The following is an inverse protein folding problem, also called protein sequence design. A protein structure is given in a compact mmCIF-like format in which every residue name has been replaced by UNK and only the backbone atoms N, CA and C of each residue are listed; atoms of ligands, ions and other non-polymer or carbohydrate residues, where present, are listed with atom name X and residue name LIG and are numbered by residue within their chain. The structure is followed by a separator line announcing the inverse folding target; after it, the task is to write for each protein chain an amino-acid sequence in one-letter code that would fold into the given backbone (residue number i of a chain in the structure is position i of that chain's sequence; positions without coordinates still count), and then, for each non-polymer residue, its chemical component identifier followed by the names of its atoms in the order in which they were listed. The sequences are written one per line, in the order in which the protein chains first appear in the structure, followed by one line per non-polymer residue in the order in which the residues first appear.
data_IF_508126831292
#
_entry.id   IF_508126831292
#
_cell.length_a   1.000
_cell.length_b   1.000
_cell.length_c   1.000
_cell.angle_alpha   90.00
_cell.angle_beta   90.00
_cell.angle_gamma   90.00
#
_symmetry.space_group_name_H-M   'P 1'
#
loop_
_entity.id
_entity.type
_entity.pdbx_description
1 polymer ?
#
# COMPACT_ATOMS: atom_id res chain seq x y z
N UNK A 1 -21.70 -17.18 -4.14
CA UNK A 1 -21.11 -18.70 -3.49
C UNK A 1 -20.38 -18.15 -2.54
N UNK A 2 -20.24 -18.90 -0.70
CA UNK A 2 -20.42 -18.43 0.61
C UNK A 2 -19.19 -18.36 0.70
N UNK A 3 -18.98 -17.24 1.80
CA UNK A 3 -17.64 -16.73 1.72
C UNK A 3 -17.15 -17.75 3.37
N UNK A 4 -16.43 -18.41 3.17
CA UNK A 4 -16.14 -19.27 4.42
C UNK A 4 -15.58 -18.76 5.31
N UNK A 5 -16.49 -18.25 6.02
CA UNK A 5 -16.15 -18.03 7.99
C UNK A 5 -14.79 -18.45 8.32
N UNK A 6 -13.92 -17.61 8.80
CA UNK A 6 -12.98 -18.07 8.97
C UNK A 6 -13.26 -18.77 10.89
N UNK A 7 -13.01 -19.58 11.26
CA UNK A 7 -13.40 -20.07 12.56
C UNK A 7 -12.99 -19.17 13.66
N UNK A 8 -13.65 -17.91 14.45
CA UNK A 8 -13.44 -17.83 15.48
C UNK A 8 -13.05 -18.83 16.63
N UNK A 9 -12.17 -19.22 17.14
CA UNK A 9 -11.18 -20.32 18.12
C UNK A 9 -11.76 -19.89 19.13
N UNK A 10 -11.92 -20.75 20.02
CA UNK A 10 -12.73 -20.20 21.92
C UNK A 10 -11.51 -19.63 22.30
N UNK A 11 -10.68 -19.20 21.55
CA UNK A 11 -9.24 -18.46 22.21
C UNK A 11 -9.17 -17.10 22.02
N UNK A 12 -9.74 -17.00 20.23
CA UNK A 12 -10.15 -15.52 20.01
C UNK A 12 -11.30 -14.83 20.58
N UNK A 13 -12.48 -15.52 21.05
CA UNK A 13 -13.81 -15.06 21.72
C UNK A 13 -13.36 -14.84 23.53
N UNK A 14 -11.70 -15.37 24.05
CA UNK A 14 -11.40 -15.48 25.29
C UNK A 14 -10.91 -13.75 25.46
N UNK A 15 -9.65 -14.00 24.41
CA UNK A 15 -9.34 -12.75 24.15
C UNK A 15 -9.62 -11.64 24.04
N UNK A 16 -10.92 -11.42 23.10
CA UNK A 16 -12.02 -10.33 22.68
C UNK A 16 -12.79 -9.90 23.73
N UNK A 17 -12.50 -10.51 24.89
CA UNK A 17 -13.17 -9.76 25.95
C UNK A 17 -12.19 -9.41 26.64
N UNK A 18 -11.11 -9.60 26.84
CA UNK A 18 -10.42 -9.09 27.77
C UNK A 18 -9.16 -8.42 27.00
N UNK A 19 -9.53 -8.11 26.29
CA UNK A 19 -8.96 -6.98 25.30
C UNK A 19 -9.35 -6.43 23.91
N UNK A 20 -10.86 -6.09 24.09
CA UNK A 20 -11.56 -5.76 22.95
C UNK A 20 -11.37 -4.83 21.69
N UNK A 21 -11.15 -4.69 20.44
CA UNK A 21 -11.01 -4.07 19.42
C UNK A 21 -12.29 -2.95 19.34
N UNK A 22 -12.01 -1.82 18.96
CA UNK A 22 -12.38 -0.77 19.05
C UNK A 22 -12.29 -0.23 17.59
N UNK A 23 -13.93 0.12 17.26
CA UNK A 23 -13.65 0.47 15.48
C UNK A 23 -13.28 1.95 15.48
N UNK A 24 -12.38 1.59 14.73
CA UNK A 24 -11.66 2.95 14.36
C UNK A 24 -12.19 4.14 13.90
N UNK A 25 -13.51 3.40 13.28
CA UNK A 25 -15.03 4.94 12.74
C UNK A 25 -15.93 5.37 13.49
N UNK A 26 -16.29 4.37 14.68
CA UNK A 26 -17.43 4.71 15.09
C UNK A 26 -17.06 4.09 16.39
N UNK A 27 -16.13 3.57 17.16
CA UNK A 27 -15.66 3.36 18.67
C UNK A 27 -16.30 1.85 18.74
N UNK A 28 -17.32 1.84 18.21
CA UNK A 28 -18.25 0.16 19.30
C UNK A 28 -16.85 -1.07 18.75
N UNK A 29 -17.17 -1.72 19.83
CA UNK A 29 -16.47 -3.09 20.16
C UNK A 29 -16.75 -3.79 19.18
N UNK A 30 -15.58 -4.87 18.94
CA UNK A 30 -15.61 -5.99 18.39
C UNK A 30 -14.64 -6.42 16.88
N UNK A 31 -14.30 -5.07 16.51
CA UNK A 31 -14.09 -5.17 14.87
C UNK A 31 -12.66 -3.59 14.56
N UNK A 32 -11.43 -3.92 14.13
CA UNK A 32 -11.26 -2.88 13.87
C UNK A 32 -11.88 -1.69 12.79
N UNK A 33 -12.58 -2.41 11.98
CA UNK A 33 -13.43 -0.95 11.44
C UNK A 33 -14.26 -2.09 10.70
N UNK A 34 -15.75 -1.69 11.78
CA UNK A 34 -17.17 -2.48 11.66
C UNK A 34 -17.89 -2.54 10.07
N UNK A 35 -18.19 -3.23 9.96
CA UNK A 35 -19.39 -3.04 8.69
C UNK A 35 -19.96 -2.06 8.25
N UNK A 36 -20.36 -1.19 8.63
CA UNK A 36 -20.89 0.13 9.02
C UNK A 36 -20.08 1.29 8.34
N UNK A 37 -18.91 1.19 9.02
CA UNK A 37 -17.89 2.22 8.46
C UNK A 37 -16.99 1.32 7.51
N UNK A 38 -17.20 0.40 6.98
CA UNK A 38 -16.32 0.16 5.80
C UNK A 38 -17.16 0.39 4.50
N UNK A 39 -18.60 -0.03 4.69
CA UNK A 39 -19.53 0.42 3.69
C UNK A 39 -18.95 2.23 3.36
N UNK A 40 -19.15 3.40 4.13
CA UNK A 40 -18.73 4.21 4.41
C UNK A 40 -17.58 4.46 3.53
N UNK A 41 -16.34 4.23 4.22
CA UNK A 41 -15.36 4.32 3.90
C UNK A 41 -15.25 3.86 2.33
N UNK A 42 -15.79 2.80 1.19
CA UNK A 42 -15.85 2.37 0.64
C UNK A 42 -16.29 3.21 -0.33
N UNK A 43 -17.86 3.94 0.08
CA UNK A 43 -18.29 4.94 -0.24
C UNK A 43 -17.72 6.22 -0.82
N UNK A 44 -15.79 6.88 -0.91
CA UNK A 44 -15.65 7.62 -0.41
C UNK A 44 -14.13 7.10 -0.98
N UNK A 45 -13.72 6.81 -1.83
CA UNK A 45 -13.32 6.32 -2.98
C UNK A 45 -12.42 7.54 -4.02
N UNK A 46 -11.02 7.73 -4.04
CA UNK A 46 -10.47 8.52 -4.36
C UNK A 46 -10.29 8.33 -6.02
N UNK A 47 -10.81 9.45 -6.78
CA UNK A 47 -11.70 9.31 -8.10
C UNK A 47 -10.33 10.41 -9.32
N UNK A 48 -9.27 10.78 -8.56
CA UNK A 48 -8.62 12.26 -8.79
C UNK A 48 -7.18 11.68 -9.59
N UNK A 49 -6.42 12.55 -10.44
CA UNK A 49 -5.06 12.06 -10.54
C UNK A 49 -4.22 12.48 -9.39
N UNK A 50 -3.31 11.26 -8.49
CA UNK A 50 -2.65 11.61 -7.64
C UNK A 50 -1.75 12.85 -8.29
N UNK A 51 -0.88 13.26 -9.50
CA UNK A 51 -0.21 14.20 -9.27
C UNK A 51 -0.93 16.01 -9.76
N UNK A 52 -1.60 15.71 -10.17
CA UNK A 52 -2.23 16.94 -10.41
C UNK A 52 -4.32 17.41 -10.26
N UNK A 53 -5.05 16.53 -9.73
CA UNK A 53 -6.21 16.55 -9.42
C UNK A 53 -7.14 16.19 -10.40
N UNK A 54 -6.67 16.24 -11.50
CA UNK A 54 -7.48 16.51 -12.88
C UNK A 54 -8.62 14.83 -12.50
N UNK A 55 -9.72 14.72 -13.11
CA UNK A 55 -10.20 13.39 -13.24
C UNK A 55 -10.02 13.08 -14.32
N UNK A 56 -9.38 11.81 -14.33
CA UNK A 56 -8.62 10.88 -15.08
C UNK A 56 -10.07 9.96 -15.86
N UNK A 57 -9.76 9.05 -17.15
CA UNK A 57 -10.59 8.05 -17.68
C UNK A 57 -10.56 7.48 -16.70
N UNK A 58 -9.82 6.34 -16.38
CA UNK A 58 -9.37 5.50 -15.70
C UNK A 58 -7.98 5.70 -14.24
N UNK A 59 -8.48 4.91 -13.67
CA UNK A 59 -7.36 4.91 -12.20
C UNK A 59 -7.84 5.81 -11.93
N UNK A 60 -6.72 5.94 -11.23
CA UNK A 60 -5.91 7.99 -10.36
C UNK A 60 -4.29 8.44 -11.36
N UNK A 61 -4.57 8.35 -12.44
CA UNK A 61 -3.07 8.44 -13.45
C UNK A 61 -4.21 9.31 -14.91
N UNK A 62 -3.46 10.61 -15.25
CA UNK A 62 -3.90 11.14 -16.71
C UNK A 62 -3.42 11.12 -17.41
N UNK A 63 -2.24 10.15 -17.60
CA UNK A 63 -1.05 10.26 -18.29
C UNK A 63 -0.56 11.38 -18.86
N UNK A 64 -0.51 12.47 -18.29
CA UNK A 64 0.02 13.38 -18.90
C UNK A 64 1.14 13.90 -17.99
N UNK A 65 1.76 13.19 -17.39
CA UNK A 65 3.21 13.02 -16.47
C UNK A 65 3.70 11.81 -16.71
N UNK A 66 5.49 12.30 -17.05
CA UNK A 66 6.51 11.17 -17.58
C UNK A 66 6.37 10.28 -15.90
N UNK A 67 5.81 9.12 -15.84
CA UNK A 67 5.98 8.40 -15.04
C UNK A 67 5.88 7.00 -15.23
N UNK A 68 6.86 6.01 -15.05
CA UNK A 68 6.82 4.98 -15.49
C UNK A 68 6.46 3.60 -15.34
N UNK A 69 4.73 3.87 -15.75
CA UNK A 69 3.65 2.77 -15.13
C UNK A 69 2.70 3.20 -16.25
N UNK A 70 1.89 2.25 -16.24
CA UNK A 70 0.81 2.65 -17.53
C UNK A 70 -0.11 3.20 -16.21
N UNK A 71 -0.77 2.58 -15.36
CA UNK A 71 -1.87 2.97 -14.35
C UNK A 71 -1.52 3.13 -12.76
N UNK A 72 -2.04 3.87 -12.58
CA UNK A 72 -1.82 3.93 -10.65
C UNK A 72 -3.60 4.17 -10.56
N UNK A 73 -3.48 3.13 -9.32
CA UNK A 73 -4.46 3.51 -8.68
C UNK A 73 -4.46 3.49 -7.18
N UNK A 74 -5.25 4.57 -6.82
CA UNK A 74 -5.04 5.35 -5.47
C UNK A 74 -6.51 5.10 -4.93
N UNK A 75 -6.44 4.36 -3.56
CA UNK A 75 -8.01 3.94 -3.40
C UNK A 75 -8.65 4.92 -2.73
N UNK A 76 -7.82 5.57 -1.46
CA UNK A 76 -8.61 6.48 -0.73
C UNK A 76 -7.89 7.52 -0.61
N UNK A 77 -7.99 8.78 0.17
CA UNK A 77 -7.95 9.94 1.12
C UNK A 77 -7.38 9.03 2.31
N UNK A 78 -5.82 9.68 2.65
CA UNK A 78 -5.77 9.21 4.33
C UNK A 78 -6.18 9.99 5.33
N UNK A 79 -7.22 9.96 5.52
CA UNK A 79 -8.12 10.36 6.73
C UNK A 79 -9.01 10.08 7.45
N UNK A 80 -9.39 10.01 8.61
CA UNK A 80 -10.34 9.23 9.64
C UNK A 80 -10.58 7.48 10.25
N UNK A 81 -11.13 7.33 9.78
CA UNK A 81 -10.66 5.81 9.98
C UNK A 81 -9.22 5.23 9.41
N UNK A 82 -9.57 5.37 8.20
CA UNK A 82 -8.18 4.66 7.57
C UNK A 82 -7.00 5.42 8.03
N UNK A 83 -6.87 6.41 8.10
CA UNK A 83 -5.73 7.02 8.96
C UNK A 83 -5.43 6.40 9.79
N UNK A 84 -6.52 5.91 11.22
CA UNK A 84 -6.25 5.71 12.18
C UNK A 84 -5.56 4.22 12.38
N UNK A 85 -6.26 3.43 11.08
CA UNK A 85 -6.05 2.10 11.35
C UNK A 85 -4.56 1.65 10.47
N UNK A 86 -4.19 2.22 9.54
CA UNK A 86 -2.49 2.94 8.88
C UNK A 86 -1.64 3.00 9.95
N UNK A 87 -2.11 3.45 10.77
CA UNK A 87 -1.11 4.32 12.13
C UNK A 87 -0.85 3.67 12.71
N UNK A 88 -2.23 2.81 13.48
CA UNK A 88 -2.04 1.54 14.47
C UNK A 88 -1.20 0.12 13.79
N UNK A 89 -1.47 0.35 12.11
CA UNK A 89 -0.70 -1.11 12.16
C UNK A 89 0.58 -0.67 11.83
N UNK A 90 1.15 0.86 11.51
CA UNK A 90 2.63 1.23 11.74
C UNK A 90 3.32 1.37 13.04
N UNK A 91 2.75 1.81 14.30
CA UNK A 91 2.80 2.51 15.10
C UNK A 91 2.96 1.57 16.63
N UNK A 92 1.36 1.16 16.13
CA UNK A 92 1.11 0.03 17.32
C UNK A 92 1.59 -1.51 17.38
N UNK A 93 1.59 -1.87 16.36
CA UNK A 93 2.06 -2.79 15.95
C UNK A 93 0.33 -4.07 15.92
N UNK A 94 -0.63 -3.36 15.92
CA UNK A 94 -2.28 -3.97 15.16
C UNK A 94 -2.35 -4.98 14.37
N UNK A 95 -2.07 -5.99 14.63
CA UNK A 95 -1.58 -6.55 12.85
C UNK A 95 -3.34 -7.05 12.74
N UNK A 96 -4.12 -7.41 13.96
CA UNK A 96 -6.16 -7.58 13.69
C UNK A 96 -6.37 -6.16 11.89
N UNK A 97 -5.62 -5.16 12.21
CA UNK A 97 -6.54 -4.37 11.55
C UNK A 97 -5.99 -4.56 9.95
N UNK A 98 -5.31 -5.67 9.62
CA UNK A 98 -4.53 -6.29 8.04
C UNK A 98 -5.89 -6.43 7.49
N UNK A 99 -7.27 -7.52 7.81
CA UNK A 99 -8.22 -7.69 7.61
C UNK A 99 -9.17 -6.98 6.92
N UNK A 100 -9.34 -6.06 7.75
CA UNK A 100 -9.85 -4.64 8.10
C UNK A 100 -9.72 -4.03 6.09
N UNK A 101 -8.45 -3.63 6.60
CA UNK A 101 -7.43 -3.10 5.09
C UNK A 101 -7.72 -3.41 3.72
N UNK A 102 -7.70 -4.87 4.23
CA UNK A 102 -7.53 -6.11 2.76
C UNK A 102 -8.93 -5.78 2.29
N UNK A 103 -10.02 -6.10 3.50
CA UNK A 103 -11.52 -5.79 2.73
C UNK A 103 -11.59 -4.71 2.05
N UNK A 104 -11.59 -3.42 2.36
CA UNK A 104 -11.89 -2.16 1.98
C UNK A 104 -10.75 -2.33 0.49
N UNK A 105 -9.69 -2.40 0.87
CA UNK A 105 -8.71 -2.73 -0.48
C UNK A 105 -9.37 -3.21 -1.71
N UNK A 106 -9.91 -4.56 -1.39
CA UNK A 106 -10.78 -5.69 -2.18
C UNK A 106 -11.79 -4.99 -3.19
N UNK A 107 -12.71 -4.12 -2.18
CA UNK A 107 -13.75 -3.76 -2.49
C UNK A 107 -13.42 -2.49 -3.55
N UNK A 108 -12.18 -1.62 -3.03
CA UNK A 108 -12.58 -0.48 -4.28
C UNK A 108 -11.39 -0.78 -5.47
N UNK A 109 -10.42 -1.71 -5.34
CA UNK A 109 -9.27 -2.14 -6.26
C UNK A 109 -10.02 -2.93 -7.54
N UNK A 110 -9.85 -2.58 -8.61
CA UNK A 110 -10.78 -3.27 -9.86
C UNK A 110 -10.17 -4.64 -10.60
N UNK A 111 -10.53 -5.08 -11.01
CA UNK A 111 -9.93 -6.79 -11.56
C UNK A 111 -8.96 -6.44 -12.50
N UNK A 112 -7.97 -6.85 -12.03
CA UNK A 112 -6.35 -7.23 -12.33
C UNK A 112 -6.55 -7.94 -13.59
N UNK A 113 -5.22 -7.70 -14.51
CA UNK A 113 -5.27 -8.73 -16.05
C UNK A 113 -4.61 -10.24 -14.98
N UNK A 114 -4.96 -11.09 -15.54
CA UNK A 114 -4.93 -12.64 -15.31
C UNK A 114 -3.53 -12.41 -14.80
N UNK A 115 -2.06 -12.36 -15.61
CA UNK A 115 -1.32 -12.27 -15.26
C UNK A 115 -0.37 -11.47 -14.23
N UNK A 116 -0.85 -10.89 -13.33
CA UNK A 116 -0.63 -9.88 -12.37
C UNK A 116 -0.08 -10.73 -11.23
N UNK A 117 1.02 -10.04 -10.90
CA UNK A 117 1.47 -10.27 -9.76
C UNK A 117 1.42 -8.97 -8.67
N UNK A 118 1.54 -9.63 -7.67
CA UNK A 118 1.80 -8.33 -6.08
C UNK A 118 3.28 -8.13 -5.84
N UNK A 119 3.40 -6.94 -5.95
CA UNK A 119 4.94 -6.33 -4.92
C UNK A 119 5.12 -5.50 -4.49
N UNK A 120 4.83 -6.33 -3.51
CA UNK A 120 5.01 -5.28 -2.06
C UNK A 120 5.96 -3.91 -1.98
N UNK A 121 6.10 -3.23 -1.60
CA UNK A 121 7.39 -2.12 -1.84
C UNK A 121 7.58 -2.09 -0.44
N UNK A 122 9.14 -2.68 -0.31
CA UNK A 122 9.93 -3.26 0.60
C UNK A 122 9.69 -1.42 1.43
N UNK A 123 9.38 -2.32 3.03
CA UNK A 123 9.44 -1.06 4.28
C UNK A 123 11.57 -0.71 4.44
N UNK A 124 11.98 -0.18 5.05
CA UNK A 124 13.00 0.58 5.21
C UNK A 124 13.88 -0.77 7.27
N UNK A 125 15.05 -1.26 6.58
CA UNK A 125 14.75 -2.37 7.43
C UNK A 125 14.96 -1.64 8.91
N UNK A 126 14.84 -0.43 9.18
CA UNK A 126 14.99 -0.27 10.18
C UNK A 126 13.34 0.22 11.16
N UNK A 127 12.94 0.35 9.99
CA UNK A 127 10.77 0.57 10.33
C UNK A 127 10.46 -1.07 10.55
N UNK A 128 10.77 -1.94 9.59
CA UNK A 128 10.95 -3.46 10.24
C UNK A 128 11.25 -3.84 11.14
N UNK A 129 12.42 -3.44 11.91
CA UNK A 129 13.10 -4.15 13.43
C UNK A 129 12.15 -3.29 14.16
N UNK A 130 11.78 -1.87 14.42
CA UNK A 130 11.12 -1.17 15.53
C UNK A 130 9.54 -2.20 15.04
N UNK A 131 9.00 -2.16 13.99
CA UNK A 131 7.68 -2.93 13.97
C UNK A 131 7.38 -4.24 14.59
N UNK A 132 7.99 -5.18 14.17
CA UNK A 132 8.50 -6.54 13.96
C UNK A 132 8.05 -7.26 12.97
N UNK A 133 7.85 -6.41 11.89
CA UNK A 133 7.53 -7.07 10.18
C UNK A 133 6.99 -5.61 9.60
N UNK A 134 7.23 -6.41 8.51
CA UNK A 134 7.24 -5.99 6.81
C UNK A 134 5.56 -5.19 7.08
N UNK A 135 4.60 -4.62 6.74
CA UNK A 135 3.35 -4.74 7.11
C UNK A 135 2.67 -5.08 5.52
N UNK A 136 3.14 -3.84 4.64
CA UNK A 136 3.03 -4.15 3.14
C UNK A 136 3.38 -5.57 2.83
N UNK A 137 4.12 -6.13 3.17
CA UNK A 137 4.17 -8.03 3.18
C UNK A 137 2.79 -8.29 3.32
N UNK A 138 2.46 -8.27 4.33
CA UNK A 138 1.49 -8.78 5.20
C UNK A 138 0.12 -8.63 4.58
N UNK A 139 -0.40 -7.03 4.02
CA UNK A 139 -1.63 -6.98 3.65
C UNK A 139 -1.32 -7.63 2.07
N UNK A 140 0.34 -7.37 1.20
CA UNK A 140 -0.10 -8.48 -0.33
C UNK A 140 -0.05 -9.39 -0.15
N UNK A 141 -0.08 -10.32 1.06
CA UNK A 141 0.01 -11.69 1.35
C UNK A 141 -1.18 -12.21 1.45
N UNK A 142 -2.25 -11.31 2.11
CA UNK A 142 -3.43 -11.37 2.46
C UNK A 142 -4.59 -10.62 1.05
N UNK A 143 -4.12 -10.03 0.51
CA UNK A 143 -4.49 -9.64 -0.40
C UNK A 143 -4.44 -10.44 -1.72
N UNK A 144 -3.36 -11.13 -2.13
CA UNK A 144 -2.99 -11.98 -3.00
C UNK A 144 -4.11 -13.27 -2.58
N UNK A 145 -4.29 -13.77 -1.38
CA UNK A 145 -4.95 -14.79 -0.92
C UNK A 145 -6.53 -14.72 -1.55
N UNK A 146 -7.11 -13.50 -1.35
CA UNK A 146 -8.38 -12.91 -1.53
C UNK A 146 -8.92 -12.93 -2.81
N UNK A 147 -7.56 -12.42 -3.73
CA UNK A 147 -8.05 -12.37 -4.98
C UNK A 147 -7.13 -13.31 -6.03
N UNK A 148 -6.70 -14.46 -5.31
CA UNK A 148 -5.85 -15.04 -6.11
C UNK A 148 -4.71 -15.27 -7.02
N UNK A 149 -4.01 -13.79 -6.75
CA UNK A 149 -3.10 -13.67 -7.41
C UNK A 149 -1.71 -13.75 -6.87
N UNK A 150 -0.55 -14.11 -6.99
CA UNK A 150 0.84 -14.39 -6.99
C UNK A 150 1.39 -13.04 -6.02
N UNK A 151 2.56 -12.83 -5.11
CA UNK A 151 2.97 -12.34 -5.02
C UNK A 151 4.45 -12.25 -4.55
N UNK A 152 5.02 -11.73 -5.15
CA UNK A 152 6.59 -11.88 -5.40
C UNK A 152 7.40 -10.39 -4.66
N UNK A 153 8.08 -10.85 -3.94
CA UNK A 153 8.99 -10.47 -3.39
C UNK A 153 10.73 -9.58 -4.43
N UNK A 154 10.23 -9.55 -5.62
CA UNK A 154 11.33 -9.22 -6.41
C UNK A 154 12.35 -7.48 -6.14
N UNK A 155 11.71 -6.91 -4.93
CA UNK A 155 12.66 -5.43 -5.04
C UNK A 155 13.00 -5.63 -3.40
N UNK A 156 14.40 -5.28 -3.06
CA UNK A 156 15.11 -5.00 -1.89
C UNK A 156 15.24 -3.93 -1.34
N UNK A 157 14.91 -2.87 -0.64
CA UNK A 157 15.68 -1.80 -0.14
C UNK A 157 16.97 -2.14 -0.01
N UNK A 158 17.72 -0.93 -0.86
CA UNK A 158 19.13 -0.91 -0.50
C UNK A 158 19.46 -0.36 1.19
N UNK A 159 20.46 -0.79 1.87
CA UNK A 159 20.82 -0.07 3.07
C UNK A 159 21.30 1.27 2.58
N UNK A 160 21.14 2.34 2.63
CA UNK A 160 22.12 3.64 2.48
C UNK A 160 23.34 3.29 3.35
N UNK A 161 23.68 3.60 2.22
CA UNK A 161 25.51 3.76 2.54
C UNK A 161 25.68 4.81 2.26
N UNK A 162 26.11 5.18 3.77
CA UNK A 162 26.45 6.71 4.48
C UNK A 162 26.24 7.83 3.36
N UNK A 163 25.04 8.38 4.03
CA UNK A 163 24.65 10.15 3.37
C UNK A 163 26.14 10.72 3.73
N UNK A 164 27.03 10.59 4.32
CA UNK A 164 28.02 11.82 4.21
C UNK A 164 29.27 11.83 3.77
N UNK A 165 28.99 11.71 2.71
CA UNK A 165 29.89 12.66 1.66
C UNK A 165 29.16 13.30 -0.06
N UNK A 166 28.14 13.97 0.09
CA UNK A 166 27.59 13.99 -0.98
C UNK A 166 27.80 15.68 -0.83
N UNK A 167 28.76 16.18 -1.69
CA UNK A 167 29.24 17.41 -1.66
C UNK A 167 28.27 18.42 -2.39
N UNK A 168 27.78 18.14 -3.67
CA UNK A 168 26.45 18.34 -4.83
C UNK A 168 25.81 17.88 -4.52
N UNK A 169 24.69 18.96 -4.98
CA UNK A 169 23.09 18.48 -5.21
C UNK A 169 22.95 17.51 -6.68
N UNK A 170 24.02 17.85 -7.58
CA UNK A 170 23.49 16.85 -8.47
C UNK A 170 24.17 15.23 -7.89
N UNK A 171 25.10 15.31 -7.09
CA UNK A 171 25.87 13.73 -6.38
C UNK A 171 24.51 13.22 -5.35
N UNK A 172 23.64 14.27 -4.54
CA UNK A 172 22.35 13.93 -3.79
C UNK A 172 21.26 13.37 -4.29
N UNK A 173 20.90 14.62 -5.81
CA UNK A 173 20.28 13.44 -6.84
C UNK A 173 20.71 11.90 -7.63
N UNK A 174 21.69 11.41 -7.84
CA UNK A 174 22.11 10.59 -8.06
C UNK A 174 22.25 9.38 -6.88
N UNK A 175 22.87 10.10 -5.83
CA UNK A 175 22.53 8.75 -4.78
C UNK A 175 21.16 8.42 -3.96
N UNK A 176 20.05 9.82 -4.64
CA UNK A 176 18.83 9.40 -4.15
C UNK A 176 17.83 8.46 -5.08
N UNK A 177 18.60 8.26 -6.37
CA UNK A 177 18.24 7.02 -7.28
C UNK A 177 18.56 6.07 -6.57
N UNK A 178 18.67 5.23 -5.97
CA UNK A 178 19.15 4.27 -5.56
C UNK A 178 18.42 3.17 -4.47
N UNK A 179 17.29 3.72 -4.22
CA UNK A 179 16.38 3.28 -3.11
C UNK A 179 15.84 1.79 -3.20
N UNK A 180 16.02 0.75 -4.05
CA UNK A 180 15.83 -0.13 -4.81
C UNK A 180 16.95 -0.71 -5.40
N UNK A 181 16.60 -2.26 -5.74
CA UNK A 181 17.30 -3.18 -6.20
C UNK A 181 16.81 -4.20 -6.26
N UNK A 182 16.22 -4.50 -7.59
CA UNK A 182 15.84 -6.21 -8.15
C UNK A 182 16.79 -7.48 -7.95
N UNK A 183 15.67 -8.32 -7.20
CA UNK A 183 16.44 -9.46 -6.59
C UNK A 183 15.60 -10.51 -7.44
N UNK A 184 16.31 -11.80 -7.78
CA UNK A 184 16.05 -12.72 -8.80
C UNK A 184 15.42 -11.98 -10.66
N UNK A 185 14.69 -12.96 -11.17
CA UNK A 185 14.45 -12.81 -12.53
C UNK A 185 12.89 -11.75 -12.95
N UNK A 186 13.38 -10.69 -13.55
CA UNK A 186 12.12 -10.42 -13.93
C UNK A 186 11.29 -10.87 -15.41
N UNK A 187 10.27 -11.28 -14.80
CA UNK A 187 9.50 -11.70 -16.18
C UNK A 187 8.92 -10.93 -17.03
N UNK A 188 9.30 -10.60 -18.45
CA UNK A 188 8.41 -9.41 -19.33
C UNK A 188 7.18 -9.73 -19.66
N UNK A 189 6.56 -11.18 -19.56
CA UNK A 189 5.29 -11.07 -19.76
C UNK A 189 4.38 -11.38 -18.63
N UNK A 190 4.80 -10.56 -17.10
CA UNK A 190 4.32 -10.36 -16.21
C UNK A 190 3.76 -8.96 -15.71
N UNK A 191 2.58 -8.47 -15.39
CA UNK A 191 1.96 -7.34 -14.89
C UNK A 191 2.15 -7.44 -13.48
N UNK A 192 3.84 -6.09 -13.31
CA UNK A 192 4.01 -5.70 -11.46
C UNK A 192 3.14 -4.88 -11.50
N UNK A 193 2.30 -5.31 -10.19
CA UNK A 193 1.28 -3.84 -9.65
C UNK A 193 2.35 -4.43 -8.29
N UNK A 194 2.91 -3.11 -8.03
CA UNK A 194 3.80 -2.01 -6.65
C UNK A 194 2.37 -2.24 -5.85
N UNK A 195 2.83 -2.28 -4.46
CA UNK A 195 1.53 -1.82 -3.68
C UNK A 195 2.19 -1.29 -2.26
N UNK A 196 1.83 0.08 -2.39
CA UNK A 196 2.03 0.63 -1.16
C UNK A 196 0.76 1.14 -0.26
N UNK A 197 1.35 1.73 1.10
CA UNK A 197 0.26 2.23 1.78
C UNK A 197 0.25 3.60 1.55
N UNK A 198 0.78 4.78 1.40
CA UNK A 198 0.62 6.01 1.44
C UNK A 198 1.34 6.78 -0.03
N UNK A 199 0.23 7.50 -0.64
CA UNK A 199 1.11 8.15 -1.71
C UNK A 199 1.15 9.61 -1.27
N UNK A 200 2.23 10.51 -1.08
CA UNK A 200 2.52 11.49 -0.63
C UNK A 200 3.44 12.11 -1.94
N UNK A 201 4.28 12.41 -2.41
CA UNK A 201 4.97 12.91 -3.81
C UNK A 201 4.89 12.08 -5.06
N UNK A 202 4.89 10.70 -4.63
CA UNK A 202 4.93 9.51 -5.22
C UNK A 202 6.80 9.32 -5.72
N UNK A 203 7.62 9.60 -4.99
CA UNK A 203 9.06 9.30 -5.13
C UNK A 203 9.29 8.14 -5.19
N UNK A 204 8.98 7.19 -3.76
CA UNK A 204 9.24 5.81 -3.72
C UNK A 204 8.43 5.18 -4.92
N UNK A 205 7.31 5.02 -4.68
CA UNK A 205 6.21 4.27 -6.29
C UNK A 205 6.98 4.28 -7.94
N UNK A 206 7.85 5.84 -8.17
CA UNK A 206 7.95 6.35 -9.32
C UNK A 206 9.49 5.24 -8.77
N UNK A 207 10.18 5.49 -8.14
CA UNK A 207 11.79 4.83 -7.94
C UNK A 207 11.72 3.43 -8.32
N UNK A 208 10.73 2.70 -6.86
CA UNK A 208 10.59 1.30 -7.33
C UNK A 208 9.92 1.05 -8.78
N UNK A 209 9.09 1.43 -9.43
CA UNK A 209 8.43 0.83 -10.64
C UNK A 209 9.86 1.49 -11.81
N UNK A 210 10.53 2.49 -11.88
CA UNK A 210 11.50 3.00 -12.63
C UNK A 210 13.13 1.09 -12.45
N UNK A 211 12.78 1.03 -10.95
CA UNK A 211 14.28 -0.32 -10.93
C UNK A 211 13.14 -1.24 -11.65
N UNK A 212 12.03 -1.42 -11.15
CA UNK A 212 11.39 -3.03 -12.34
C UNK A 212 11.45 -2.62 -13.50
N UNK A 213 11.19 -1.57 -14.34
CA UNK A 213 11.28 -0.99 -15.74
C UNK A 213 12.82 -1.74 -16.25
N UNK A 214 13.63 -0.45 -15.60
CA UNK A 214 15.20 -1.04 -15.76
C UNK A 214 15.80 -2.94 -15.72
N UNK A 215 15.17 -3.24 -14.97
CA UNK A 215 15.36 -5.00 -15.28
C UNK A 215 14.42 -5.73 -16.33
N UNK A 216 13.85 -4.83 -16.84
CA UNK A 216 13.05 -5.92 -17.63
C UNK A 216 11.54 -5.65 -18.07
N UNK A 217 11.07 -5.61 -16.80
CA UNK A 217 9.61 -5.63 -16.64
C UNK A 217 8.69 -4.11 -17.94
N UNK A 218 8.03 -5.01 -18.57
CA UNK A 218 7.80 -4.15 -19.36
C UNK A 218 5.64 -3.70 -19.52
N UNK A 219 5.44 -4.02 -17.83
CA UNK A 219 4.11 -3.43 -17.60
C UNK A 219 4.03 -3.30 -15.95
N UNK A 220 4.17 -2.05 -15.54
CA UNK A 220 3.87 -2.10 -14.07
C UNK A 220 3.20 -0.83 -13.78
N UNK A 221 1.93 -1.51 -12.96
CA UNK A 221 0.72 -0.75 -12.28
C UNK A 221 1.30 -0.66 -10.70
N UNK A 222 0.76 0.70 -10.52
CA UNK A 222 0.75 1.02 -8.65
C UNK A 222 -0.81 1.22 -8.42
N UNK A 223 -0.38 0.80 -7.01
CA UNK A 223 -1.85 0.49 -6.13
C UNK A 223 -1.60 0.88 -4.89
N UNK A 224 -1.92 1.82 -4.26
CA UNK A 224 -1.21 2.49 -3.27
C UNK A 224 -3.11 2.61 -2.40
N UNK A 225 -2.59 2.30 -1.13
CA UNK A 225 -4.22 2.15 -0.15
C UNK A 225 -4.50 3.59 -0.22
N UNK A 226 -3.79 4.37 -0.14
CA UNK A 226 -4.01 6.11 0.07
C UNK A 226 -3.13 7.16 -0.03
N UNK A 227 -4.10 8.27 -0.50
CA UNK A 227 -3.09 9.33 -0.91
C UNK A 227 -2.66 10.03 0.49
N UNK A 228 -1.59 11.01 0.65
CA UNK A 228 -1.89 12.19 1.66
C UNK A 228 -2.85 13.00 1.58
N UNK A 229 -3.41 13.75 2.72
CA UNK A 229 -5.00 15.38 2.51
C UNK A 229 -4.03 15.91 2.60
N UNK A 230 -3.48 16.77 1.17
CA UNK A 230 -2.57 18.07 1.92
C UNK A 230 -3.45 19.37 1.79
N UNK A 231 -4.59 19.24 1.90
CA UNK A 231 -5.24 20.38 2.15
C UNK A 231 -5.18 20.56 3.97
N UNK A 232 -5.11 19.61 4.79
CA UNK A 232 -5.32 19.96 6.24
C UNK A 232 -3.74 21.00 6.55
N UNK A 233 -3.07 21.20 5.56
CA UNK A 233 -1.80 22.42 6.04
C UNK A 233 -2.06 23.70 6.39
N UNK A 234 -3.50 24.17 6.15
CA UNK A 234 -3.76 25.57 5.66
C UNK A 234 -4.91 25.70 7.00
N UNK A 235 -5.04 25.15 8.03
CA UNK A 235 -5.65 25.75 9.60
C UNK A 235 -4.92 26.28 10.42
N UNK A 236 -4.15 26.73 10.74
CA UNK A 236 -3.53 27.18 12.01
C UNK A 236 -4.99 27.62 12.55
#
# INVERSE_FOLDING_TARGET
MKGKNVKNTMFDKVLSVIAPHYCYGCEKTGQTICQKCKKHITQMSYTTCVLCDRRPKHGNYCGRHHFPVGQIYCLLLRRGAVLRAIDALKFERKRAVINDLVDITDALLPQLPANSVLVPIPTTPRNTRIRGYDHMKLICRQLGRVRRIPVEQVLQRRNNVTQHFATSAKQRRLQAKEFFRVVGDIDPAKQYCLVDDIFTTGATVREAACCLCQAGATSVTIIVLTRHDSQKSTVN
#
